data_IF_365364903560
#
_entry.id   IF_365364903560
#
_cell.length_a   1.000
_cell.length_b   1.000
_cell.length_c   1.000
_cell.angle_alpha   90.00
_cell.angle_beta   90.00
_cell.angle_gamma   90.00
#
_symmetry.space_group_name_H-M   'P 1'
#
loop_
_entity.id
_entity.type
_entity.pdbx_description
1 polymer ?
2 non-polymer ?
#
# COMPACT_ATOMS: atom_id res chain seq x y z
N UNK A 10 -17.32 -26.43 5.68
CA UNK A 10 -18.19 -26.15 4.54
C UNK A 10 -17.85 -27.02 3.33
N UNK A 11 -18.89 -27.53 2.64
CA UNK A 11 -18.75 -28.37 1.44
C UNK A 11 -17.96 -27.71 0.30
N UNK A 12 -17.62 -28.51 -0.71
CA UNK A 12 -16.56 -28.15 -1.66
C UNK A 12 -17.06 -27.62 -3.01
N UNK A 13 -16.31 -26.67 -3.57
CA UNK A 13 -16.65 -26.08 -4.85
C UNK A 13 -15.58 -26.36 -5.86
N UNK A 14 -15.85 -27.32 -6.73
CA UNK A 14 -14.89 -27.72 -7.76
C UNK A 14 -15.28 -27.20 -9.14
N UNK A 15 -14.33 -26.56 -9.81
CA UNK A 15 -14.52 -26.09 -11.17
C UNK A 15 -13.29 -26.46 -11.99
N UNK A 16 -12.49 -27.37 -11.45
CA UNK A 16 -11.25 -27.80 -12.11
C UNK A 16 -11.25 -29.28 -12.43
N UNK A 17 -11.31 -29.59 -13.72
CA UNK A 17 -11.27 -30.96 -14.21
C UNK A 17 -10.77 -30.95 -15.64
N UNK A 18 -10.27 -32.09 -16.12
CA UNK A 18 -9.77 -32.17 -17.48
C UNK A 18 -10.91 -32.32 -18.48
N UNK A 19 -11.47 -31.19 -18.89
CA UNK A 19 -12.54 -31.18 -19.89
C UNK A 19 -11.95 -30.91 -21.27
N UNK A 20 -10.63 -30.75 -21.32
CA UNK A 20 -9.95 -30.35 -22.54
C UNK A 20 -9.34 -31.53 -23.28
N UNK A 21 -9.44 -31.50 -24.60
CA UNK A 21 -8.73 -32.44 -25.46
C UNK A 21 -8.20 -31.72 -26.69
N UNK A 22 -7.21 -32.31 -27.34
CA UNK A 22 -6.69 -31.75 -28.59
C UNK A 22 -6.86 -32.76 -29.72
N UNK A 23 -7.47 -32.32 -30.81
CA UNK A 23 -7.78 -33.21 -31.93
C UNK A 23 -6.62 -33.32 -32.90
N UNK A 24 -6.08 -32.18 -33.32
CA UNK A 24 -5.03 -32.15 -34.31
C UNK A 24 -3.63 -32.10 -33.72
N UNK A 25 -2.69 -31.57 -34.49
CA UNK A 25 -1.32 -31.44 -34.05
C UNK A 25 -1.03 -30.01 -33.60
N UNK A 26 -0.09 -29.88 -32.66
CA UNK A 26 0.31 -28.57 -32.17
C UNK A 26 1.31 -27.94 -33.12
N UNK A 27 1.02 -26.73 -33.58
CA UNK A 27 1.97 -26.01 -34.42
C UNK A 27 3.11 -25.48 -33.55
N UNK A 28 4.33 -25.89 -33.89
CA UNK A 28 5.52 -25.51 -33.14
C UNK A 28 5.97 -24.13 -33.55
N UNK A 29 6.42 -23.36 -32.56
CA UNK A 29 6.64 -21.95 -32.79
C UNK A 29 7.80 -21.43 -32.00
N UNK A 30 8.81 -21.01 -32.75
CA UNK A 30 9.94 -20.39 -32.13
C UNK A 30 9.61 -18.94 -31.76
N UNK A 31 9.54 -18.74 -30.44
CA UNK A 31 9.69 -17.48 -29.68
C UNK A 31 10.62 -16.40 -30.34
N UNK A 32 10.29 -15.14 -30.11
CA UNK A 32 11.09 -14.04 -30.63
C UNK A 32 12.36 -13.86 -29.82
N UNK A 33 13.44 -13.44 -30.47
CA UNK A 33 14.73 -13.25 -29.83
C UNK A 33 14.58 -12.51 -28.50
N UNK A 34 13.83 -11.41 -28.52
CA UNK A 34 13.63 -10.59 -27.33
C UNK A 34 13.03 -11.39 -26.17
N UNK A 35 11.98 -12.14 -26.49
CA UNK A 35 11.18 -12.74 -25.45
C UNK A 35 11.82 -13.98 -24.77
N UNK A 36 12.88 -14.61 -25.30
CA UNK A 36 13.50 -15.76 -24.57
C UNK A 36 14.31 -15.13 -23.49
N UNK A 37 15.10 -14.17 -23.95
CA UNK A 37 15.95 -13.38 -23.09
C UNK A 37 15.11 -12.89 -21.93
N UNK A 38 14.00 -12.23 -22.24
CA UNK A 38 13.08 -11.76 -21.21
C UNK A 38 12.63 -12.92 -20.31
N UNK A 39 12.17 -13.99 -20.96
CA UNK A 39 11.61 -15.15 -20.27
C UNK A 39 12.54 -15.76 -19.20
N UNK A 40 13.76 -16.17 -19.54
CA UNK A 40 14.61 -16.69 -18.45
C UNK A 40 15.35 -15.56 -17.71
N UNK A 41 15.12 -14.29 -18.06
CA UNK A 41 15.42 -13.24 -17.07
C UNK A 41 14.43 -13.40 -15.91
N UNK A 42 13.15 -13.49 -16.24
CA UNK A 42 12.12 -13.66 -15.22
C UNK A 42 12.27 -14.99 -14.49
N UNK A 43 12.73 -16.03 -15.19
CA UNK A 43 12.82 -17.36 -14.60
C UNK A 43 14.08 -17.56 -13.76
N UNK A 44 15.16 -16.90 -14.13
CA UNK A 44 16.44 -17.11 -13.45
C UNK A 44 16.93 -15.89 -12.67
N UNK A 45 16.95 -14.73 -13.34
CA UNK A 45 17.52 -13.53 -12.76
C UNK A 45 16.79 -12.62 -11.75
N UNK A 46 15.52 -12.36 -12.02
CA UNK A 46 14.76 -11.37 -11.25
C UNK A 46 14.20 -11.49 -9.84
N UNK A 47 13.07 -12.18 -9.71
CA UNK A 47 12.37 -12.26 -8.41
C UNK A 47 13.24 -12.92 -7.34
N UNK A 48 13.35 -12.26 -6.20
CA UNK A 48 14.03 -12.83 -5.03
C UNK A 48 13.28 -14.04 -4.51
N UNK A 49 12.02 -13.81 -4.17
CA UNK A 49 11.15 -14.88 -3.71
C UNK A 49 10.61 -15.65 -4.91
N UNK A 50 10.48 -16.97 -4.79
CA UNK A 50 10.02 -17.79 -5.91
C UNK A 50 8.52 -18.04 -5.83
N UNK A 51 7.98 -17.92 -4.62
CA UNK A 51 6.57 -18.14 -4.33
C UNK A 51 5.68 -17.16 -5.09
N UNK A 52 6.22 -16.00 -5.41
CA UNK A 52 5.46 -14.90 -5.97
C UNK A 52 4.81 -15.21 -7.32
N UNK A 53 5.16 -16.35 -7.92
CA UNK A 53 4.50 -16.76 -9.15
C UNK A 53 3.01 -16.92 -8.84
N UNK A 54 2.71 -17.56 -7.71
CA UNK A 54 1.33 -17.69 -7.24
C UNK A 54 0.69 -16.31 -7.20
N UNK A 55 1.44 -15.33 -6.73
CA UNK A 55 0.95 -13.98 -6.59
C UNK A 55 0.65 -13.33 -7.94
N UNK A 56 1.50 -13.60 -8.93
CA UNK A 56 1.37 -12.90 -10.21
C UNK A 56 0.22 -13.47 -11.04
N UNK A 57 0.15 -14.79 -11.08
CA UNK A 57 -0.93 -15.47 -11.79
C UNK A 57 -2.30 -15.02 -11.27
N UNK A 58 -2.48 -15.10 -9.95
CA UNK A 58 -3.68 -14.59 -9.31
C UNK A 58 -3.96 -13.16 -9.77
N UNK A 59 -2.92 -12.34 -9.83
CA UNK A 59 -3.08 -10.95 -10.28
C UNK A 59 -3.71 -10.93 -11.66
N UNK A 60 -3.12 -11.68 -12.59
CA UNK A 60 -3.67 -11.79 -13.93
C UNK A 60 -5.10 -12.28 -13.85
N UNK A 61 -5.33 -13.29 -13.02
CA UNK A 61 -6.64 -13.91 -12.89
C UNK A 61 -7.68 -12.86 -12.54
N UNK A 62 -7.26 -11.83 -11.81
CA UNK A 62 -8.16 -10.75 -11.45
C UNK A 62 -8.45 -9.86 -12.65
N UNK A 63 -7.38 -9.42 -13.31
CA UNK A 63 -7.51 -8.46 -14.41
C UNK A 63 -8.53 -8.92 -15.43
N UNK A 64 -8.26 -10.08 -16.03
CA UNK A 64 -9.18 -10.71 -16.96
C UNK A 64 -10.61 -10.63 -16.44
N UNK A 65 -10.80 -11.11 -15.22
CA UNK A 65 -12.12 -11.17 -14.62
C UNK A 65 -12.80 -9.81 -14.63
N UNK A 66 -12.07 -8.77 -14.22
CA UNK A 66 -12.68 -7.45 -14.18
C UNK A 66 -13.12 -7.05 -15.58
N UNK A 67 -12.25 -7.28 -16.55
CA UNK A 67 -12.54 -6.86 -17.91
C UNK A 67 -13.68 -7.70 -18.48
N UNK A 68 -13.92 -8.86 -17.89
CA UNK A 68 -15.13 -9.59 -18.23
C UNK A 68 -16.31 -8.79 -17.66
N UNK A 69 -16.30 -8.64 -16.34
CA UNK A 69 -17.37 -7.92 -15.64
C UNK A 69 -17.71 -6.63 -16.36
N UNK A 70 -16.70 -5.77 -16.49
CA UNK A 70 -16.85 -4.49 -17.17
C UNK A 70 -17.67 -4.67 -18.44
N UNK A 71 -17.13 -5.47 -19.36
CA UNK A 71 -17.75 -5.63 -20.66
C UNK A 71 -19.20 -6.03 -20.48
N UNK A 72 -19.43 -7.08 -19.70
CA UNK A 72 -20.77 -7.57 -19.47
C UNK A 72 -21.65 -6.45 -18.93
N UNK A 73 -21.17 -5.81 -17.87
CA UNK A 73 -21.94 -4.78 -17.19
C UNK A 73 -22.21 -3.63 -18.16
N UNK A 74 -21.28 -3.40 -19.08
CA UNK A 74 -21.47 -2.35 -20.07
C UNK A 74 -22.56 -2.76 -21.06
N UNK A 75 -22.47 -3.99 -21.55
CA UNK A 75 -23.41 -4.48 -22.55
C UNK A 75 -24.80 -4.61 -21.97
N UNK A 76 -24.87 -4.71 -20.65
CA UNK A 76 -26.13 -4.84 -19.95
C UNK A 76 -26.55 -6.29 -19.82
N UNK A 77 -25.70 -7.22 -20.23
CA UNK A 77 -26.04 -8.63 -20.08
C UNK A 77 -25.51 -9.18 -18.75
N UNK A 78 -26.08 -10.31 -18.34
CA UNK A 78 -25.90 -10.84 -16.99
C UNK A 78 -24.46 -11.21 -16.63
N UNK A 79 -24.29 -11.76 -15.44
CA UNK A 79 -22.98 -12.14 -14.94
C UNK A 79 -22.93 -13.62 -14.55
N UNK A 80 -21.93 -14.34 -15.07
CA UNK A 80 -21.69 -15.74 -14.73
C UNK A 80 -20.90 -15.84 -13.43
N UNK A 81 -20.67 -17.07 -12.96
CA UNK A 81 -19.84 -17.26 -11.79
C UNK A 81 -18.41 -16.79 -12.06
N UNK A 82 -18.09 -15.60 -11.56
CA UNK A 82 -16.78 -15.00 -11.73
C UNK A 82 -15.86 -15.38 -10.57
N UNK A 83 -15.02 -16.39 -10.78
CA UNK A 83 -14.23 -16.95 -9.68
C UNK A 83 -12.80 -17.27 -10.08
N UNK A 84 -11.93 -17.35 -9.08
CA UNK A 84 -10.54 -17.80 -9.25
C UNK A 84 -10.34 -19.09 -8.48
N UNK A 85 -9.70 -20.08 -9.11
CA UNK A 85 -9.50 -21.36 -8.46
C UNK A 85 -8.07 -21.85 -8.55
N UNK A 86 -7.59 -22.40 -7.43
CA UNK A 86 -6.29 -23.04 -7.37
C UNK A 86 -6.45 -24.50 -6.95
N UNK A 87 -5.69 -25.39 -7.58
CA UNK A 87 -5.70 -26.79 -7.20
C UNK A 87 -4.28 -27.33 -7.17
N UNK A 88 -3.97 -28.13 -6.16
CA UNK A 88 -2.64 -28.72 -6.04
C UNK A 88 -2.69 -30.23 -6.14
N UNK A 89 -1.83 -30.81 -6.97
CA UNK A 89 -1.76 -32.26 -7.09
C UNK A 89 -0.40 -32.81 -6.66
N UNK A 90 -0.45 -33.69 -5.67
CA UNK A 90 0.75 -34.27 -5.05
C UNK A 90 1.47 -35.25 -5.97
N UNK A 91 0.80 -36.33 -6.35
CA UNK A 91 1.44 -37.37 -7.17
C UNK A 91 1.79 -36.87 -8.57
N UNK A 92 0.93 -36.04 -9.14
CA UNK A 92 1.19 -35.50 -10.46
C UNK A 92 2.19 -34.34 -10.40
N UNK A 93 2.43 -33.85 -9.18
CA UNK A 93 3.40 -32.80 -8.95
C UNK A 93 3.07 -31.49 -9.63
N UNK A 94 1.79 -31.13 -9.61
CA UNK A 94 1.35 -29.95 -10.36
C UNK A 94 0.64 -28.90 -9.52
N UNK A 95 0.61 -27.67 -10.03
CA UNK A 95 -0.24 -26.64 -9.45
C UNK A 95 -1.03 -25.94 -10.57
N UNK A 96 -2.33 -25.79 -10.37
CA UNK A 96 -3.21 -25.27 -11.42
C UNK A 96 -3.97 -24.05 -10.95
N UNK A 97 -4.06 -23.04 -11.82
CA UNK A 97 -4.86 -21.87 -11.54
C UNK A 97 -5.79 -21.54 -12.71
N UNK A 98 -7.09 -21.67 -12.48
CA UNK A 98 -8.07 -21.35 -13.50
C UNK A 98 -8.91 -20.14 -13.10
N UNK A 99 -9.25 -19.32 -14.08
CA UNK A 99 -10.12 -18.18 -13.85
C UNK A 99 -11.17 -18.15 -14.95
N UNK A 100 -12.40 -17.84 -14.56
CA UNK A 100 -13.51 -17.77 -15.50
C UNK A 100 -13.68 -16.35 -16.04
N UNK A 101 -12.56 -15.66 -16.22
CA UNK A 101 -12.58 -14.29 -16.70
C UNK A 101 -12.70 -14.20 -18.20
N UNK A 102 -12.32 -13.05 -18.74
CA UNK A 102 -12.23 -12.91 -20.19
C UNK A 102 -11.10 -13.83 -20.63
N UNK A 103 -11.16 -14.28 -21.88
CA UNK A 103 -10.17 -15.24 -22.33
C UNK A 103 -9.09 -14.65 -23.20
N UNK A 104 -8.51 -15.49 -24.05
CA UNK A 104 -7.46 -15.07 -24.96
C UNK A 104 -7.76 -15.53 -26.38
N UNK A 105 -7.72 -14.59 -27.32
CA UNK A 105 -7.88 -14.93 -28.72
C UNK A 105 -6.67 -15.75 -29.17
N UNK A 106 -6.74 -16.34 -30.35
CA UNK A 106 -5.61 -17.04 -30.91
C UNK A 106 -4.45 -16.07 -31.06
N UNK A 107 -4.77 -14.89 -31.57
CA UNK A 107 -3.84 -13.80 -31.78
C UNK A 107 -3.00 -13.50 -30.53
N UNK A 108 -3.69 -13.17 -29.44
CA UNK A 108 -3.05 -12.86 -28.17
C UNK A 108 -2.08 -13.96 -27.74
N UNK A 109 -2.53 -15.21 -27.85
CA UNK A 109 -1.72 -16.37 -27.52
C UNK A 109 -0.44 -16.42 -28.34
N UNK A 110 -0.60 -16.23 -29.65
CA UNK A 110 0.53 -16.26 -30.57
C UNK A 110 1.54 -15.14 -30.28
N UNK A 111 1.06 -13.98 -29.82
CA UNK A 111 1.91 -12.80 -29.67
C UNK A 111 2.60 -12.67 -28.30
N UNK A 143 -0.65 -9.05 -19.00
CA UNK A 143 0.10 -9.83 -18.04
C UNK A 143 1.43 -10.31 -18.59
N UNK A 144 2.48 -10.10 -17.81
CA UNK A 144 3.83 -10.57 -18.16
C UNK A 144 4.40 -11.28 -16.93
N UNK A 145 3.83 -10.97 -15.78
CA UNK A 145 4.13 -11.70 -14.54
C UNK A 145 3.89 -13.18 -14.72
N UNK A 146 3.07 -13.53 -15.71
CA UNK A 146 2.87 -14.90 -16.14
C UNK A 146 4.17 -15.70 -16.27
N UNK A 147 5.19 -15.07 -16.86
CA UNK A 147 6.43 -15.78 -17.13
C UNK A 147 7.17 -16.19 -15.87
N UNK A 148 6.81 -15.55 -14.75
CA UNK A 148 7.37 -15.93 -13.45
C UNK A 148 7.07 -17.40 -13.15
N UNK A 149 6.08 -17.97 -13.83
CA UNK A 149 5.77 -19.39 -13.69
C UNK A 149 7.02 -20.24 -13.90
N UNK A 150 7.83 -19.89 -14.88
CA UNK A 150 8.97 -20.72 -15.23
C UNK A 150 10.09 -20.63 -14.20
N UNK A 151 9.87 -19.85 -13.14
CA UNK A 151 10.76 -19.85 -12.00
C UNK A 151 10.70 -21.21 -11.33
N UNK A 152 9.53 -21.84 -11.37
CA UNK A 152 9.28 -23.06 -10.62
C UNK A 152 8.93 -24.27 -11.49
N UNK A 153 8.64 -24.02 -12.77
CA UNK A 153 8.11 -25.07 -13.63
C UNK A 153 9.12 -25.56 -14.65
N UNK A 154 9.06 -26.85 -14.99
CA UNK A 154 9.89 -27.34 -16.08
C UNK A 154 9.08 -27.41 -17.37
N UNK A 155 7.76 -27.44 -17.23
CA UNK A 155 6.88 -27.21 -18.37
C UNK A 155 5.53 -26.63 -17.91
N UNK A 156 5.00 -25.72 -18.72
CA UNK A 156 3.76 -25.03 -18.45
C UNK A 156 2.74 -25.31 -19.56
N UNK A 157 1.51 -25.57 -19.13
CA UNK A 157 0.42 -25.99 -20.02
C UNK A 157 -0.84 -25.14 -19.78
N UNK A 158 -1.23 -24.37 -20.79
CA UNK A 158 -2.34 -23.43 -20.64
C UNK A 158 -3.49 -23.75 -21.59
N UNK A 159 -4.72 -23.65 -21.09
CA UNK A 159 -5.91 -23.73 -21.93
C UNK A 159 -6.66 -22.43 -21.81
N UNK A 160 -7.05 -21.85 -22.95
CA UNK A 160 -7.73 -20.56 -22.88
C UNK A 160 -8.79 -20.39 -23.96
N UNK A 161 -9.95 -19.86 -23.57
CA UNK A 161 -11.04 -19.58 -24.50
C UNK A 161 -11.52 -18.15 -24.27
N UNK A 162 -11.49 -17.34 -25.32
CA UNK A 162 -11.91 -15.96 -25.21
C UNK A 162 -13.38 -15.86 -24.85
N UNK A 163 -13.74 -14.78 -24.16
CA UNK A 163 -15.13 -14.55 -23.78
C UNK A 163 -15.91 -14.01 -24.97
N UNK A 164 -15.16 -13.51 -25.94
CA UNK A 164 -15.75 -13.00 -27.18
C UNK A 164 -16.66 -14.04 -27.81
N UNK A 165 -17.78 -13.60 -28.38
CA UNK A 165 -18.76 -14.48 -29.03
C UNK A 165 -18.15 -15.35 -30.14
N UNK A 166 -18.41 -16.65 -30.08
CA UNK A 166 -17.97 -17.58 -31.10
C UNK A 166 -16.53 -18.03 -30.98
N UNK A 167 -15.80 -17.46 -30.03
CA UNK A 167 -14.38 -17.72 -29.87
C UNK A 167 -14.04 -19.19 -29.62
N UNK A 168 -12.99 -19.65 -30.29
CA UNK A 168 -12.48 -21.01 -30.10
C UNK A 168 -11.51 -21.09 -28.95
N UNK A 169 -11.34 -22.29 -28.40
CA UNK A 169 -10.41 -22.50 -27.30
C UNK A 169 -9.09 -23.06 -27.80
N UNK A 170 -8.02 -22.84 -27.05
CA UNK A 170 -6.69 -23.24 -27.49
C UNK A 170 -5.83 -23.81 -26.37
N UNK A 171 -4.94 -24.72 -26.77
CA UNK A 171 -3.89 -25.24 -25.91
C UNK A 171 -2.55 -24.60 -26.26
N UNK A 172 -1.83 -24.21 -25.22
CA UNK A 172 -0.53 -23.55 -25.32
C UNK A 172 0.47 -24.33 -24.46
N UNK A 173 1.60 -24.71 -25.04
CA UNK A 173 2.54 -25.57 -24.32
C UNK A 173 3.96 -25.02 -24.37
N UNK A 174 4.68 -25.05 -23.25
CA UNK A 174 6.08 -24.61 -23.28
C UNK A 174 6.95 -25.25 -22.21
N UNK A 175 8.24 -25.43 -22.53
CA UNK A 175 9.18 -25.93 -21.53
C UNK A 175 10.05 -24.79 -21.01
N UNK A 176 9.78 -23.58 -21.48
CA UNK A 176 10.44 -22.39 -20.97
C UNK A 176 11.68 -21.97 -21.73
N UNK A 177 11.92 -22.59 -22.88
CA UNK A 177 13.10 -22.27 -23.67
C UNK A 177 12.77 -22.12 -25.15
N UNK A 178 12.61 -20.87 -25.58
CA UNK A 178 12.49 -20.53 -26.98
C UNK A 178 11.45 -21.23 -27.85
N UNK A 179 10.88 -22.33 -27.37
CA UNK A 179 9.93 -23.06 -28.18
C UNK A 179 8.59 -23.25 -27.47
N UNK A 180 7.51 -22.86 -28.13
CA UNK A 180 6.19 -23.21 -27.59
C UNK A 180 5.29 -23.76 -28.70
N UNK A 181 4.26 -24.50 -28.31
CA UNK A 181 3.38 -25.14 -29.27
C UNK A 181 1.93 -24.71 -29.08
N UNK A 182 1.20 -24.54 -30.17
CA UNK A 182 -0.20 -24.14 -30.10
C UNK A 182 -1.13 -25.07 -30.85
N UNK A 183 -2.11 -25.62 -30.15
CA UNK A 183 -3.17 -26.39 -30.80
C UNK A 183 -4.52 -25.75 -30.54
N UNK A 184 -5.50 -26.06 -31.37
CA UNK A 184 -6.87 -25.68 -31.06
C UNK A 184 -7.45 -26.75 -30.17
N UNK A 185 -7.90 -26.36 -28.99
CA UNK A 185 -8.41 -27.32 -28.01
C UNK A 185 -9.91 -27.20 -27.88
N UNK A 186 -10.54 -28.28 -27.43
CA UNK A 186 -11.97 -28.31 -27.22
C UNK A 186 -12.27 -28.57 -25.76
N UNK A 187 -13.45 -28.17 -25.31
CA UNK A 187 -13.82 -28.39 -23.92
C UNK A 187 -13.08 -27.44 -23.00
N UNK A 188 -12.59 -26.36 -23.59
CA UNK A 188 -11.95 -25.30 -22.81
C UNK A 188 -13.01 -24.31 -22.37
N UNK A 189 -13.20 -24.19 -21.06
CA UNK A 189 -14.17 -23.23 -20.54
C UNK A 189 -13.68 -21.81 -20.83
N UNK A 190 -14.62 -20.89 -21.05
CA UNK A 190 -14.29 -19.47 -21.15
C UNK A 190 -13.44 -19.04 -19.97
N UNK A 191 -12.35 -18.34 -20.26
CA UNK A 191 -11.39 -17.96 -19.24
C UNK A 191 -10.05 -18.60 -19.52
N UNK A 192 -9.21 -18.71 -18.49
CA UNK A 192 -7.88 -19.27 -18.68
C UNK A 192 -7.52 -20.28 -17.59
N UNK A 193 -7.03 -21.44 -18.00
CA UNK A 193 -6.58 -22.47 -17.06
C UNK A 193 -5.09 -22.72 -17.24
N UNK A 194 -4.31 -22.46 -16.19
CA UNK A 194 -2.86 -22.64 -16.26
C UNK A 194 -2.37 -23.79 -15.40
N UNK A 195 -1.83 -24.82 -16.04
CA UNK A 195 -1.28 -25.96 -15.33
C UNK A 195 0.25 -25.91 -15.32
N UNK A 196 0.82 -25.87 -14.12
CA UNK A 196 2.26 -25.87 -13.94
C UNK A 196 2.76 -27.24 -13.50
N UNK A 197 3.70 -27.77 -14.26
CA UNK A 197 4.40 -29.01 -13.90
C UNK A 197 5.72 -28.65 -13.23
N UNK A 198 5.69 -28.72 -11.91
CA UNK A 198 6.75 -28.22 -11.04
C UNK A 198 8.09 -28.93 -11.24
N UNK A 199 9.16 -28.19 -10.99
CA UNK A 199 10.51 -28.75 -10.97
C UNK A 199 10.69 -29.72 -9.81
N UNK A 200 11.93 -30.16 -9.61
CA UNK A 200 12.25 -31.05 -8.50
C UNK A 200 12.20 -30.31 -7.16
N UNK A 201 13.20 -29.47 -6.91
CA UNK A 201 13.25 -28.69 -5.66
C UNK A 201 12.21 -27.57 -5.62
N UNK A 202 11.22 -27.65 -6.49
CA UNK A 202 10.15 -26.66 -6.53
C UNK A 202 8.79 -27.28 -6.25
N UNK A 203 8.79 -28.56 -5.89
CA UNK A 203 7.54 -29.29 -5.74
C UNK A 203 6.84 -28.97 -4.42
N UNK A 204 7.46 -28.13 -3.60
CA UNK A 204 6.85 -27.65 -2.36
C UNK A 204 5.52 -26.94 -2.65
N UNK A 205 5.37 -26.44 -3.87
CA UNK A 205 4.14 -25.77 -4.27
C UNK A 205 3.11 -26.77 -4.79
N UNK A 206 3.19 -28.02 -4.31
CA UNK A 206 2.17 -29.02 -4.58
C UNK A 206 1.36 -29.32 -3.33
N UNK A 207 1.83 -28.84 -2.18
CA UNK A 207 1.13 -29.08 -0.93
C UNK A 207 0.13 -27.98 -0.65
N UNK A 208 -1.10 -28.37 -0.32
CA UNK A 208 -2.17 -27.43 -0.03
C UNK A 208 -1.76 -26.43 1.06
N UNK A 209 -0.96 -26.89 2.01
CA UNK A 209 -0.52 -26.05 3.12
C UNK A 209 0.35 -24.87 2.66
N UNK A 210 1.46 -25.19 1.99
CA UNK A 210 2.38 -24.19 1.46
C UNK A 210 1.65 -23.14 0.62
N UNK A 211 0.94 -23.63 -0.39
CA UNK A 211 0.18 -22.76 -1.28
C UNK A 211 -0.81 -21.90 -0.51
N UNK A 212 -1.48 -22.50 0.48
CA UNK A 212 -2.39 -21.75 1.34
C UNK A 212 -1.67 -20.57 1.99
N UNK A 213 -0.48 -20.85 2.53
CA UNK A 213 0.33 -19.82 3.16
C UNK A 213 0.65 -18.69 2.18
N UNK A 214 1.08 -19.05 0.97
CA UNK A 214 1.40 -18.05 -0.04
C UNK A 214 0.19 -17.18 -0.40
N UNK A 215 -0.94 -17.86 -0.61
CA UNK A 215 -2.19 -17.22 -0.99
C UNK A 215 -2.65 -16.22 0.07
N UNK A 216 -2.68 -16.65 1.33
CA UNK A 216 -3.07 -15.73 2.40
C UNK A 216 -1.97 -14.71 2.69
N UNK A 217 -0.78 -14.94 2.15
CA UNK A 217 0.29 -13.97 2.36
C UNK A 217 0.10 -12.79 1.43
N UNK A 218 -0.05 -13.05 0.14
CA UNK A 218 -0.08 -11.96 -0.83
C UNK A 218 -1.48 -11.56 -1.30
N UNK A 219 -2.51 -12.30 -0.90
CA UNK A 219 -3.80 -12.17 -1.57
C UNK A 219 -5.08 -12.22 -0.72
N UNK A 220 -5.07 -11.68 0.50
CA UNK A 220 -6.31 -11.61 1.28
C UNK A 220 -7.33 -10.66 0.69
N UNK A 221 -6.91 -9.82 -0.24
CA UNK A 221 -7.72 -8.70 -0.67
C UNK A 221 -8.09 -8.75 -2.14
N UNK A 222 -7.92 -9.93 -2.76
CA UNK A 222 -8.32 -10.12 -4.14
C UNK A 222 -9.82 -9.90 -4.30
N UNK A 223 -10.21 -9.19 -5.36
CA UNK A 223 -11.57 -8.71 -5.51
C UNK A 223 -12.59 -9.79 -5.85
N UNK A 224 -12.13 -10.87 -6.48
CA UNK A 224 -13.02 -11.97 -6.87
C UNK A 224 -12.82 -13.18 -5.96
N UNK A 225 -13.87 -14.01 -5.82
CA UNK A 225 -13.77 -15.21 -4.97
C UNK A 225 -12.60 -16.12 -5.35
N UNK A 226 -11.88 -16.59 -4.34
CA UNK A 226 -10.69 -17.40 -4.56
C UNK A 226 -10.78 -18.70 -3.77
N UNK A 227 -10.66 -19.82 -4.48
CA UNK A 227 -10.75 -21.13 -3.84
C UNK A 227 -9.46 -21.92 -4.04
N UNK A 228 -8.98 -22.53 -2.96
CA UNK A 228 -7.88 -23.48 -3.06
C UNK A 228 -8.39 -24.89 -2.75
N UNK A 229 -8.33 -25.76 -3.76
CA UNK A 229 -8.84 -27.12 -3.65
C UNK A 229 -10.29 -27.16 -3.21
N UNK A 230 -11.10 -26.28 -3.81
CA UNK A 230 -12.53 -26.28 -3.56
C UNK A 230 -12.97 -25.39 -2.42
N UNK A 231 -12.01 -24.90 -1.64
CA UNK A 231 -12.31 -24.19 -0.41
C UNK A 231 -11.98 -22.70 -0.49
N UNK A 232 -12.96 -21.86 -0.15
CA UNK A 232 -12.83 -20.40 -0.20
C UNK A 232 -11.67 -19.91 0.66
N UNK A 233 -10.94 -18.91 0.19
CA UNK A 233 -9.71 -18.48 0.85
C UNK A 233 -9.82 -17.10 1.50
N UNK A 234 -9.82 -16.05 0.68
CA UNK A 234 -9.81 -14.69 1.21
C UNK A 234 -11.21 -14.19 1.58
N UNK A 235 -11.25 -13.15 2.41
CA UNK A 235 -12.51 -12.59 2.88
C UNK A 235 -12.38 -11.08 3.11
N UNK A 236 -11.15 -10.59 3.00
CA UNK A 236 -10.85 -9.22 3.36
C UNK A 236 -10.99 -8.26 2.18
N UNK A 237 -11.54 -7.09 2.46
CA UNK A 237 -11.89 -6.12 1.43
C UNK A 237 -10.88 -4.98 1.36
N UNK A 238 -10.26 -4.81 0.20
CA UNK A 238 -9.35 -3.70 -0.03
C UNK A 238 -10.11 -2.39 0.01
N UNK A 239 -10.48 -1.96 1.21
CA UNK A 239 -11.30 -0.76 1.38
C UNK A 239 -10.57 0.51 0.96
N UNK A 240 -9.26 0.39 0.70
CA UNK A 240 -8.46 1.54 0.32
C UNK A 240 -8.69 1.91 -1.15
N UNK A 241 -9.24 0.96 -1.91
CA UNK A 241 -9.54 1.17 -3.32
C UNK A 241 -10.87 1.90 -3.49
N UNK A 242 -11.69 1.87 -2.45
CA UNK A 242 -13.04 2.41 -2.50
C UNK A 242 -13.07 3.94 -2.51
N UNK A 243 -14.29 4.48 -2.57
CA UNK A 243 -14.51 5.91 -2.41
C UNK A 243 -14.45 6.23 -0.92
N UNK A 244 -13.66 7.23 -0.54
CA UNK A 244 -13.56 7.65 0.86
C UNK A 244 -14.93 7.94 1.46
N UNK A 245 -15.83 8.42 0.60
CA UNK A 245 -17.22 8.68 0.95
C UNK A 245 -17.93 7.42 1.44
N UNK A 246 -17.62 6.29 0.82
CA UNK A 246 -18.43 5.07 0.98
C UNK A 246 -17.98 4.13 2.10
N UNK A 247 -16.75 4.28 2.58
CA UNK A 247 -16.30 3.51 3.73
C UNK A 247 -16.76 4.22 5.00
N UNK A 248 -17.34 3.47 5.93
CA UNK A 248 -17.81 4.04 7.18
C UNK A 248 -16.84 3.60 8.27
N UNK A 249 -17.10 4.05 9.49
CA UNK A 249 -16.25 3.70 10.63
C UNK A 249 -15.95 2.25 10.99
N UNK A 250 -16.99 1.42 11.04
CA UNK A 250 -16.83 0.02 11.38
C UNK A 250 -15.75 -0.61 10.55
N UNK A 251 -15.75 -0.33 9.25
CA UNK A 251 -14.75 -0.89 8.34
C UNK A 251 -13.35 -0.38 8.71
N UNK A 252 -13.16 0.92 8.62
CA UNK A 252 -11.86 1.53 8.94
C UNK A 252 -11.30 0.96 10.23
N UNK A 253 -12.18 0.65 11.19
CA UNK A 253 -11.79 0.01 12.44
C UNK A 253 -11.26 -1.39 12.18
N UNK A 254 -12.03 -2.19 11.45
CA UNK A 254 -11.62 -3.54 11.09
C UNK A 254 -10.23 -3.57 10.46
N UNK A 255 -10.09 -2.81 9.39
CA UNK A 255 -8.82 -2.75 8.66
C UNK A 255 -7.70 -2.26 9.56
N UNK A 256 -7.96 -1.21 10.33
CA UNK A 256 -6.98 -0.68 11.27
C UNK A 256 -6.46 -1.81 12.17
N UNK A 257 -7.38 -2.58 12.73
CA UNK A 257 -7.00 -3.67 13.61
C UNK A 257 -6.20 -4.71 12.86
N UNK A 258 -6.55 -4.97 11.59
CA UNK A 258 -5.80 -5.94 10.80
C UNK A 258 -4.35 -5.50 10.58
N UNK A 259 -4.16 -4.37 9.91
CA UNK A 259 -2.81 -3.95 9.52
C UNK A 259 -1.97 -3.44 10.68
N UNK A 260 -2.60 -3.03 11.77
CA UNK A 260 -1.85 -2.57 12.93
C UNK A 260 -1.70 -3.68 13.95
N UNK A 261 -2.40 -4.79 13.70
CA UNK A 261 -2.50 -5.90 14.66
C UNK A 261 -2.80 -5.35 16.06
N UNK A 262 -3.79 -4.48 16.13
CA UNK A 262 -4.13 -3.77 17.35
C UNK A 262 -5.57 -4.00 17.76
N UNK A 263 -5.92 -3.55 18.97
CA UNK A 263 -7.24 -3.80 19.52
C UNK A 263 -7.95 -2.51 19.92
N UNK A 264 -7.25 -1.38 19.82
CA UNK A 264 -7.86 -0.09 20.06
C UNK A 264 -8.52 0.40 18.77
N UNK A 265 -8.77 1.70 18.70
CA UNK A 265 -9.30 2.30 17.48
C UNK A 265 -8.36 3.35 16.92
N UNK A 266 -8.49 3.64 15.61
CA UNK A 266 -7.71 4.74 15.06
C UNK A 266 -8.24 6.07 15.56
N UNK A 267 -7.40 6.86 16.22
CA UNK A 267 -7.79 8.19 16.67
C UNK A 267 -7.81 9.14 15.48
N UNK A 268 -7.03 8.82 14.45
CA UNK A 268 -7.06 9.60 13.21
C UNK A 268 -7.09 8.70 11.97
N UNK A 269 -7.75 9.18 10.92
CA UNK A 269 -7.87 8.42 9.67
C UNK A 269 -7.76 9.32 8.43
N UNK A 270 -6.88 8.94 7.51
CA UNK A 270 -6.72 9.66 6.26
C UNK A 270 -6.82 8.72 5.07
N UNK A 271 -7.89 8.87 4.29
CA UNK A 271 -8.06 8.10 3.06
C UNK A 271 -7.63 8.93 1.86
N UNK A 272 -6.43 8.67 1.36
CA UNK A 272 -5.81 9.50 0.33
C UNK A 272 -5.67 8.77 -1.00
N UNK A 273 -6.38 9.29 -2.00
CA UNK A 273 -6.25 8.78 -3.36
C UNK A 273 -5.71 9.89 -4.25
N UNK A 274 -4.81 9.55 -5.17
CA UNK A 274 -4.30 10.52 -6.12
C UNK A 274 -3.75 9.86 -7.38
N UNK A 275 -3.93 10.53 -8.51
CA UNK A 275 -3.46 10.01 -9.79
C UNK A 275 -2.45 10.95 -10.43
N UNK A 276 -2.32 12.15 -9.88
CA UNK A 276 -1.51 13.18 -10.53
C UNK A 276 -0.01 12.95 -10.37
N UNK A 277 0.54 13.01 -9.13
CA UNK A 277 1.99 12.82 -9.09
C UNK A 277 2.34 11.39 -9.42
N UNK A 278 1.82 10.48 -8.61
CA UNK A 278 1.95 9.05 -8.85
C UNK A 278 0.61 8.40 -8.56
N UNK A 279 0.49 7.11 -8.87
CA UNK A 279 -0.72 6.37 -8.51
C UNK A 279 -0.70 6.00 -7.04
N UNK A 280 -1.66 6.53 -6.27
CA UNK A 280 -1.73 6.22 -4.85
C UNK A 280 -3.16 5.96 -4.36
N UNK A 281 -3.33 4.80 -3.73
CA UNK A 281 -4.54 4.47 -2.98
C UNK A 281 -4.11 4.09 -1.58
N UNK A 282 -4.29 4.97 -0.61
CA UNK A 282 -3.74 4.74 0.71
C UNK A 282 -4.65 5.11 1.87
N UNK A 283 -4.46 4.46 3.01
CA UNK A 283 -5.14 4.81 4.24
C UNK A 283 -4.15 4.88 5.40
N UNK A 284 -4.29 5.92 6.22
CA UNK A 284 -3.38 6.12 7.34
C UNK A 284 -4.11 6.29 8.67
N UNK A 285 -3.58 5.62 9.68
CA UNK A 285 -4.22 5.52 10.99
C UNK A 285 -3.32 6.04 12.10
N UNK A 286 -3.92 6.79 13.03
CA UNK A 286 -3.26 7.10 14.29
C UNK A 286 -4.04 6.44 15.42
N UNK A 287 -3.40 5.50 16.13
CA UNK A 287 -3.94 4.67 17.21
C UNK A 287 -4.44 5.44 18.43
N UNK A 288 -5.39 4.87 19.17
CA UNK A 288 -5.78 5.37 20.48
C UNK A 288 -4.61 5.17 21.43
N UNK A 289 -4.12 3.93 21.44
CA UNK A 289 -2.95 3.55 22.20
C UNK A 289 -1.75 4.44 21.92
N UNK A 290 -1.05 4.77 22.98
CA UNK A 290 0.15 5.60 22.96
C UNK A 290 1.38 4.71 22.80
N UNK A 291 2.49 5.27 22.31
CA UNK A 291 3.74 4.50 22.29
C UNK A 291 4.32 4.32 23.70
N UNK A 303 3.19 -1.55 11.14
CA UNK A 303 3.80 -0.65 10.15
C UNK A 303 3.00 -0.63 8.85
N UNK A 304 3.20 0.43 8.07
CA UNK A 304 2.45 0.63 6.83
C UNK A 304 2.81 -0.40 5.77
N UNK A 305 1.82 -1.18 5.35
CA UNK A 305 2.02 -2.20 4.31
C UNK A 305 2.02 -1.56 2.93
N UNK A 306 2.85 -2.10 2.02
CA UNK A 306 2.91 -1.61 0.66
C UNK A 306 2.31 -2.63 -0.32
N UNK A 307 1.15 -2.29 -0.86
CA UNK A 307 0.47 -3.15 -1.83
C UNK A 307 0.58 -2.56 -3.23
N UNK A 308 0.30 -3.39 -4.24
CA UNK A 308 0.23 -2.94 -5.62
C UNK A 308 -0.90 -3.65 -6.33
N UNK A 309 -1.97 -2.91 -6.62
CA UNK A 309 -3.15 -3.44 -7.27
C UNK A 309 -3.76 -4.55 -6.41
N UNK A 310 -4.13 -4.22 -5.18
CA UNK A 310 -4.73 -5.17 -4.27
C UNK A 310 -3.86 -6.41 -4.07
N UNK A 311 -2.56 -6.26 -4.35
CA UNK A 311 -1.62 -7.35 -4.19
C UNK A 311 -0.44 -6.91 -3.33
N UNK A 312 -0.05 -7.76 -2.40
CA UNK A 312 1.00 -7.42 -1.44
C UNK A 312 2.41 -7.43 -2.03
N UNK A 313 3.12 -6.32 -1.86
CA UNK A 313 4.52 -6.25 -2.23
C UNK A 313 5.40 -6.31 -1.00
N UNK A 314 5.01 -5.55 0.02
CA UNK A 314 5.77 -5.51 1.27
C UNK A 314 4.90 -5.11 2.46
N UNK A 315 4.73 -6.03 3.40
CA UNK A 315 3.97 -5.76 4.60
C UNK A 315 4.73 -4.80 5.51
N UNK A 316 5.98 -5.13 5.79
CA UNK A 316 6.84 -4.27 6.61
C UNK A 316 7.63 -3.34 5.69
N UNK A 317 6.98 -2.28 5.23
CA UNK A 317 7.59 -1.34 4.27
C UNK A 317 7.89 0.06 4.80
N UNK A 318 8.90 0.18 5.66
CA UNK A 318 9.24 1.45 6.29
C UNK A 318 10.22 2.30 5.47
N UNK A 319 9.95 2.46 4.18
CA UNK A 319 10.76 3.33 3.33
C UNK A 319 9.85 4.30 2.56
N UNK A 320 8.56 4.02 2.60
CA UNK A 320 7.57 4.83 1.90
C UNK A 320 7.13 6.01 2.75
N UNK A 321 7.60 6.04 3.98
CA UNK A 321 7.34 7.17 4.87
C UNK A 321 8.59 7.55 5.63
N UNK A 322 8.77 8.86 5.89
CA UNK A 322 9.86 9.35 6.73
C UNK A 322 9.90 8.62 8.06
N UNK A 323 11.09 8.51 8.64
CA UNK A 323 11.24 7.79 9.90
C UNK A 323 10.43 8.44 11.03
N UNK A 324 10.22 9.75 10.95
CA UNK A 324 9.50 10.44 12.01
C UNK A 324 8.01 10.19 11.93
N UNK A 325 7.54 9.70 10.79
CA UNK A 325 6.14 9.34 10.62
C UNK A 325 5.93 7.84 10.77
N UNK A 326 6.85 7.18 11.45
CA UNK A 326 6.79 5.73 11.61
C UNK A 326 5.68 5.29 12.56
N UNK A 327 5.11 6.24 13.30
CA UNK A 327 4.04 5.92 14.25
C UNK A 327 2.70 5.73 13.54
N UNK A 328 2.68 6.01 12.24
CA UNK A 328 1.47 5.88 11.44
C UNK A 328 1.24 4.42 11.04
N UNK A 329 -0.02 3.99 11.08
CA UNK A 329 -0.37 2.65 10.62
C UNK A 329 -1.14 2.72 9.30
N UNK A 330 -1.31 1.58 8.65
CA UNK A 330 -2.13 1.56 7.45
C UNK A 330 -1.50 0.97 6.20
N UNK A 331 -1.95 1.47 5.04
CA UNK A 331 -1.58 0.86 3.78
C UNK A 331 -1.33 1.90 2.68
N UNK A 332 -0.37 1.60 1.82
CA UNK A 332 -0.11 2.41 0.64
C UNK A 332 -0.15 1.50 -0.58
N UNK A 333 -0.94 1.86 -1.59
CA UNK A 333 -1.02 1.05 -2.80
C UNK A 333 -0.65 1.88 -4.02
N UNK A 334 0.36 1.43 -4.76
CA UNK A 334 0.85 2.19 -5.90
C UNK A 334 1.23 1.27 -7.07
N UNK A 335 0.69 1.56 -8.25
CA UNK A 335 1.01 0.80 -9.46
C UNK A 335 2.43 1.07 -9.91
N UNK A 336 3.01 2.16 -9.40
CA UNK A 336 4.31 2.64 -9.85
C UNK A 336 5.46 1.98 -9.09
N UNK A 337 5.31 0.70 -8.77
CA UNK A 337 6.22 0.03 -7.84
C UNK A 337 6.65 -1.37 -8.28
N UNK A 338 7.96 -1.64 -8.26
CA UNK A 338 8.48 -2.99 -8.50
C UNK A 338 8.10 -3.96 -7.38
N UNK A 349 16.16 1.29 -4.43
CA UNK A 349 15.28 2.31 -3.90
C UNK A 349 15.45 3.63 -4.65
N UNK A 350 14.44 3.99 -5.44
CA UNK A 350 14.47 5.23 -6.20
C UNK A 350 13.13 5.94 -6.17
N UNK A 351 12.14 5.37 -6.83
CA UNK A 351 10.80 5.94 -6.89
C UNK A 351 10.19 6.02 -5.49
N UNK A 352 10.50 5.03 -4.65
CA UNK A 352 9.97 4.98 -3.30
C UNK A 352 10.23 6.33 -2.63
N UNK A 353 11.30 6.99 -3.04
CA UNK A 353 11.62 8.34 -2.58
C UNK A 353 10.55 9.32 -3.06
N UNK A 354 10.38 9.37 -4.37
CA UNK A 354 9.30 10.09 -5.02
C UNK A 354 8.01 10.00 -4.22
N UNK A 355 7.49 8.77 -4.13
CA UNK A 355 6.29 8.46 -3.36
C UNK A 355 6.31 9.03 -1.93
N UNK A 356 7.33 8.62 -1.17
CA UNK A 356 7.43 8.96 0.25
C UNK A 356 7.38 10.46 0.51
N UNK A 357 7.96 11.25 -0.39
CA UNK A 357 7.97 12.69 -0.23
C UNK A 357 6.56 13.27 -0.25
N UNK A 358 5.77 12.90 -1.27
CA UNK A 358 4.39 13.37 -1.39
C UNK A 358 3.59 12.84 -0.20
N UNK A 359 3.91 11.62 0.25
CA UNK A 359 3.23 11.06 1.42
C UNK A 359 3.44 11.96 2.63
N UNK A 360 4.70 12.34 2.88
CA UNK A 360 5.05 13.19 4.00
C UNK A 360 4.34 14.53 3.94
N UNK A 361 4.40 15.17 2.78
CA UNK A 361 3.82 16.51 2.65
C UNK A 361 2.32 16.47 2.88
N UNK A 362 1.65 15.45 2.37
CA UNK A 362 0.21 15.40 2.58
C UNK A 362 -0.16 14.98 4.01
N UNK A 363 0.68 14.20 4.67
CA UNK A 363 0.41 13.88 6.07
C UNK A 363 0.57 15.11 6.97
N UNK A 364 1.60 15.91 6.70
CA UNK A 364 1.76 17.19 7.39
C UNK A 364 0.53 18.08 7.16
N UNK A 365 0.17 18.22 5.89
CA UNK A 365 -1.04 18.94 5.49
C UNK A 365 -2.25 18.48 6.32
N UNK A 366 -2.38 17.16 6.42
CA UNK A 366 -3.48 16.53 7.14
C UNK A 366 -3.53 16.95 8.60
N UNK A 367 -2.41 16.80 9.29
CA UNK A 367 -2.38 17.13 10.72
C UNK A 367 -2.60 18.62 10.96
N UNK A 368 -2.10 19.46 10.05
CA UNK A 368 -2.40 20.89 10.13
C UNK A 368 -3.91 21.11 10.04
N UNK A 369 -4.55 20.47 9.07
CA UNK A 369 -6.01 20.56 8.91
C UNK A 369 -6.75 20.03 10.13
N UNK A 370 -6.11 19.08 10.83
CA UNK A 370 -6.69 18.48 12.02
C UNK A 370 -6.67 19.46 13.18
N UNK A 371 -5.56 20.18 13.33
CA UNK A 371 -5.45 21.22 14.34
C UNK A 371 -6.62 22.20 14.23
N UNK A 372 -6.90 22.59 12.99
CA UNK A 372 -7.96 23.53 12.69
C UNK A 372 -9.34 22.94 12.96
N UNK A 373 -9.62 21.77 12.40
CA UNK A 373 -10.93 21.15 12.54
C UNK A 373 -11.27 20.83 14.01
N UNK A 374 -10.24 20.60 14.82
CA UNK A 374 -10.41 20.37 16.25
C UNK A 374 -9.12 20.69 16.97
N UNK A 375 -9.21 21.53 18.00
CA UNK A 375 -8.03 22.02 18.69
C UNK A 375 -7.59 21.09 19.83
N UNK A 376 -8.53 20.69 20.67
CA UNK A 376 -8.21 19.92 21.87
C UNK A 376 -7.74 18.50 21.57
N UNK A 377 -8.40 17.85 20.62
CA UNK A 377 -8.01 16.50 20.22
C UNK A 377 -6.62 16.53 19.61
N UNK A 378 -6.31 17.60 18.87
CA UNK A 378 -4.97 17.75 18.34
C UNK A 378 -3.99 18.03 19.47
N UNK A 379 -4.47 18.68 20.53
CA UNK A 379 -3.62 18.93 21.69
C UNK A 379 -3.19 17.61 22.30
N UNK A 380 -4.13 16.69 22.49
CA UNK A 380 -3.78 15.38 23.04
C UNK A 380 -2.89 14.61 22.06
N UNK A 381 -3.17 14.75 20.77
CA UNK A 381 -2.33 14.12 19.75
C UNK A 381 -0.88 14.59 19.86
N UNK A 382 -0.70 15.90 20.05
CA UNK A 382 0.64 16.46 20.17
C UNK A 382 1.29 16.01 21.45
N UNK A 383 0.50 15.86 22.51
CA UNK A 383 1.03 15.38 23.77
C UNK A 383 1.56 13.96 23.64
N UNK A 384 0.86 13.13 22.88
CA UNK A 384 1.19 11.71 22.82
C UNK A 384 2.16 11.34 21.69
N UNK A 385 2.27 12.21 20.67
CA UNK A 385 3.08 11.89 19.50
C UNK A 385 4.04 13.02 19.10
N UNK A 386 4.18 14.03 19.95
CA UNK A 386 5.04 15.16 19.66
C UNK A 386 6.50 14.79 19.60
N UNK A 387 6.85 13.66 20.21
CA UNK A 387 8.19 13.10 20.18
C UNK A 387 8.70 12.98 18.75
N UNK A 388 7.89 12.37 17.90
CA UNK A 388 8.26 12.09 16.52
C UNK A 388 8.39 13.36 15.70
N UNK A 389 7.60 14.37 16.06
CA UNK A 389 7.62 15.63 15.34
C UNK A 389 8.88 16.40 15.69
N UNK A 390 9.22 16.45 16.97
CA UNK A 390 10.46 17.08 17.41
C UNK A 390 11.67 16.37 16.78
N UNK A 391 11.70 15.05 16.94
CA UNK A 391 12.77 14.23 16.38
C UNK A 391 12.92 14.45 14.87
N UNK A 392 11.79 14.52 14.17
CA UNK A 392 11.79 14.69 12.73
C UNK A 392 12.21 16.07 12.29
N UNK A 393 11.93 17.07 13.12
CA UNK A 393 12.40 18.43 12.86
C UNK A 393 13.91 18.48 12.99
N UNK A 394 14.43 17.91 14.08
CA UNK A 394 15.87 17.89 14.30
C UNK A 394 16.59 17.11 13.21
N UNK A 395 15.99 15.98 12.80
CA UNK A 395 16.61 15.08 11.83
C UNK A 395 16.65 15.66 10.43
N UNK A 396 15.62 16.42 10.06
CA UNK A 396 15.48 16.97 8.72
C UNK A 396 16.77 17.63 8.23
N UNK A 397 17.13 17.40 6.97
CA UNK A 397 18.42 17.85 6.49
C UNK A 397 18.45 19.36 6.22
N UNK A 398 17.59 19.87 5.34
CA UNK A 398 17.52 21.32 5.18
C UNK A 398 16.17 21.92 5.51
N UNK A 399 16.23 23.24 5.73
CA UNK A 399 15.28 24.01 6.52
C UNK A 399 13.81 23.81 6.16
N UNK A 400 13.48 23.83 4.87
CA UNK A 400 12.08 23.79 4.44
C UNK A 400 11.28 22.69 5.12
N UNK A 401 11.82 21.48 5.09
CA UNK A 401 11.17 20.34 5.75
C UNK A 401 11.06 20.58 7.25
N UNK A 402 12.13 21.07 7.87
CA UNK A 402 12.11 21.40 9.30
C UNK A 402 10.92 22.29 9.64
N UNK A 403 10.76 23.36 8.89
CA UNK A 403 9.69 24.32 9.13
C UNK A 403 8.33 23.68 8.89
N UNK A 404 8.22 22.90 7.81
CA UNK A 404 6.99 22.18 7.50
C UNK A 404 6.52 21.31 8.66
N UNK A 405 7.44 20.51 9.20
CA UNK A 405 7.12 19.66 10.35
C UNK A 405 6.86 20.50 11.59
N UNK A 406 7.51 21.66 11.66
CA UNK A 406 7.38 22.56 12.80
C UNK A 406 6.02 23.27 12.81
N UNK A 407 5.33 23.23 11.67
CA UNK A 407 3.96 23.73 11.60
C UNK A 407 3.02 22.87 12.44
N UNK A 408 3.53 21.75 12.93
CA UNK A 408 2.73 20.81 13.71
C UNK A 408 2.92 21.01 15.20
N UNK A 409 3.98 21.71 15.58
CA UNK A 409 4.24 22.01 16.99
C UNK A 409 3.20 22.95 17.57
N UNK A 410 2.84 22.73 18.83
CA UNK A 410 1.91 23.60 19.53
C UNK A 410 2.44 23.93 20.91
N UNK A 411 2.44 25.21 21.27
CA UNK A 411 2.97 25.65 22.56
C UNK A 411 2.11 26.73 23.18
N UNK A 412 2.30 26.95 24.47
CA UNK A 412 1.58 27.98 25.21
C UNK A 412 2.08 29.38 24.88
N UNK A 413 1.21 30.37 25.09
CA UNK A 413 1.58 31.75 24.83
C UNK A 413 1.39 32.66 26.04
N UNK A 414 2.07 33.80 26.02
CA UNK A 414 1.92 34.80 27.07
C UNK A 414 0.51 35.38 27.06
N UNK A 415 -0.02 35.59 25.86
CA UNK A 415 -1.35 36.16 25.67
C UNK A 415 -2.44 35.16 26.02
N UNK A 416 -2.33 33.97 25.43
CA UNK A 416 -3.35 32.94 25.61
C UNK A 416 -3.50 32.49 27.06
N UNK A 417 -4.73 32.13 27.45
CA UNK A 417 -4.99 31.61 28.80
C UNK A 417 -4.21 30.32 29.01
N UNK A 418 -3.60 30.11 30.16
CA UNK A 418 -2.59 29.05 30.27
C UNK A 418 -3.20 27.65 30.29
N UNK A 419 -3.01 26.97 29.17
CA UNK A 419 -3.60 25.68 28.92
C UNK A 419 -3.67 25.68 27.42
N UNK A 420 -4.15 26.81 26.90
CA UNK A 420 -4.32 26.99 25.46
C UNK A 420 -2.98 27.02 24.73
N UNK A 421 -2.98 26.47 23.53
CA UNK A 421 -1.77 26.31 22.75
C UNK A 421 -1.83 27.05 21.41
N UNK A 422 -0.72 27.01 20.67
CA UNK A 422 -0.56 27.78 19.44
C UNK A 422 0.65 27.33 18.62
N UNK A 423 0.48 27.26 17.30
CA UNK A 423 1.58 26.97 16.39
C UNK A 423 2.39 28.23 16.10
N UNK A 424 3.64 28.04 15.66
CA UNK A 424 4.50 29.16 15.28
C UNK A 424 3.79 30.05 14.28
N UNK A 425 3.10 29.41 13.34
CA UNK A 425 2.27 30.08 12.34
C UNK A 425 1.28 31.04 12.99
N UNK A 426 0.50 30.53 13.95
CA UNK A 426 -0.48 31.35 14.64
C UNK A 426 0.19 32.48 15.41
N UNK A 427 1.37 32.20 15.95
CA UNK A 427 2.16 33.20 16.67
C UNK A 427 2.60 34.34 15.77
N UNK A 428 2.83 34.03 14.50
CA UNK A 428 3.37 35.03 13.57
C UNK A 428 2.32 36.03 13.07
N UNK A 429 1.05 35.77 13.34
CA UNK A 429 -0.03 36.64 12.88
C UNK A 429 -0.36 37.70 13.94
N UNK A 430 -0.39 37.26 15.19
CA UNK A 430 -0.60 38.13 16.33
C UNK A 430 0.62 39.02 16.56
N UNK A 431 1.60 38.91 15.66
CA UNK A 431 2.87 39.61 15.72
C UNK A 431 2.78 40.95 14.98
N UNK A 432 3.77 41.81 15.18
CA UNK A 432 3.84 43.08 14.46
C UNK A 432 5.11 43.18 13.61
N UNK A 433 4.90 43.48 12.32
CA UNK A 433 5.95 43.39 11.31
C UNK A 433 7.05 44.43 11.49
N UNK A 436 9.91 42.16 13.69
CA UNK A 436 9.40 40.83 13.45
C UNK A 436 10.36 39.79 13.99
N UNK A 437 10.04 39.21 15.15
CA UNK A 437 10.86 38.17 15.73
C UNK A 437 10.10 37.33 16.75
N UNK A 438 10.46 36.04 16.76
CA UNK A 438 10.01 35.04 17.75
C UNK A 438 10.46 35.54 19.11
N UNK A 439 9.90 34.98 20.22
CA UNK A 439 10.56 34.88 21.54
C UNK A 439 9.96 33.68 22.33
N UNK A 440 10.79 32.95 23.09
CA UNK A 440 10.31 31.77 23.85
C UNK A 440 11.04 31.60 25.19
N UNK A 441 10.76 30.52 25.91
CA UNK A 441 11.30 30.33 27.25
C UNK A 441 11.08 28.94 27.84
N UNK A 442 12.15 28.17 28.07
CA UNK A 442 12.03 26.97 28.90
C UNK A 442 11.94 27.39 30.35
N UNK A 443 10.83 27.05 30.98
CA UNK A 443 10.66 27.26 32.41
C UNK A 443 9.91 26.06 32.97
N UNK A 444 10.12 25.74 34.25
CA UNK A 444 9.49 24.56 34.86
C UNK A 444 7.96 24.57 34.81
N UNK A 445 7.34 25.73 34.71
CA UNK A 445 5.87 25.81 34.56
C UNK A 445 5.40 27.20 34.17
N UNK A 446 4.10 27.36 33.95
CA UNK A 446 3.54 28.65 33.59
C UNK A 446 3.78 29.69 34.67
N UNK A 447 3.42 29.33 35.89
CA UNK A 447 3.64 30.17 37.07
C UNK A 447 5.02 30.80 37.05
N UNK A 448 6.05 29.95 37.01
CA UNK A 448 7.43 30.39 37.08
C UNK A 448 7.88 31.14 35.82
N UNK A 449 7.20 30.86 34.71
CA UNK A 449 7.55 31.48 33.44
C UNK A 449 7.06 32.92 33.36
N UNK A 450 5.78 33.14 33.63
CA UNK A 450 5.23 34.50 33.57
C UNK A 450 5.53 35.26 34.86
N UNK A 451 6.34 34.66 35.72
CA UNK A 451 6.89 35.35 36.89
C UNK A 451 8.38 35.59 36.71
N UNK A 452 8.93 35.06 35.62
CA UNK A 452 10.32 35.31 35.26
C UNK A 452 10.53 36.77 34.87
N UNK A 453 11.51 37.43 35.51
CA UNK A 453 11.87 38.81 35.18
C UNK A 453 12.30 38.99 33.73
N UNK A 454 12.68 37.90 33.06
CA UNK A 454 12.94 37.96 31.63
C UNK A 454 11.63 38.16 30.88
N UNK A 455 10.57 37.49 31.32
CA UNK A 455 9.25 37.74 30.75
C UNK A 455 8.74 39.12 31.12
N UNK A 456 8.93 39.54 32.36
CA UNK A 456 8.54 40.90 32.67
C UNK A 456 9.16 42.17 32.08
N UNK A 457 10.48 42.10 31.96
CA UNK A 457 11.21 42.69 30.87
C UNK A 457 10.39 42.79 29.58
N UNK A 458 9.69 41.70 29.27
CA UNK A 458 8.75 41.67 28.15
C UNK A 458 7.31 42.07 28.52
N UNK A 459 7.05 42.61 29.72
CA UNK A 459 5.73 43.26 29.87
C UNK A 459 5.59 44.42 28.87
N UNK A 460 5.90 45.66 29.24
CA UNK A 460 5.58 46.76 28.35
C UNK A 460 6.60 46.95 27.22
N UNK A 461 6.87 45.86 26.53
CA UNK A 461 7.38 45.88 25.17
C UNK A 461 6.27 45.29 24.33
N UNK A 462 5.16 44.99 25.00
CA UNK A 462 3.93 44.54 24.39
C UNK A 462 4.17 43.41 23.39
N UNK A 463 5.01 42.46 23.82
CA UNK A 463 5.45 41.36 22.99
C UNK A 463 4.96 40.03 23.53
N UNK A 464 4.66 39.10 22.62
CA UNK A 464 4.19 37.77 22.99
C UNK A 464 5.33 36.76 22.97
N UNK A 465 5.39 35.94 24.02
CA UNK A 465 6.44 34.93 24.12
C UNK A 465 5.85 33.55 24.36
N UNK A 466 6.51 32.53 23.81
CA UNK A 466 6.07 31.15 23.93
C UNK A 466 6.74 30.47 25.13
N UNK A 467 6.02 29.52 25.71
CA UNK A 467 6.51 28.85 26.91
C UNK A 467 6.73 27.35 26.69
N UNK A 468 7.99 26.96 26.71
CA UNK A 468 8.39 25.57 26.68
C UNK A 468 8.62 25.14 28.13
N UNK A 469 8.21 23.92 28.49
CA UNK A 469 8.34 23.48 29.88
C UNK A 469 9.24 22.27 30.02
N UNK A 470 9.75 21.80 28.89
CA UNK A 470 10.66 20.68 28.86
C UNK A 470 11.85 21.05 28.00
N UNK A 471 13.02 20.51 28.33
CA UNK A 471 14.24 20.87 27.61
C UNK A 471 14.19 20.47 26.15
N UNK A 472 13.54 19.35 25.83
CA UNK A 472 13.53 18.90 24.44
C UNK A 472 12.73 19.84 23.55
N UNK A 473 11.74 20.52 24.12
CA UNK A 473 10.97 21.51 23.38
C UNK A 473 11.87 22.67 22.96
N UNK A 474 12.61 23.20 23.93
CA UNK A 474 13.50 24.32 23.68
C UNK A 474 14.65 23.93 22.77
N UNK A 475 15.17 22.71 22.93
CA UNK A 475 16.21 22.23 22.04
C UNK A 475 15.68 22.14 20.62
N UNK A 476 14.42 21.75 20.48
CA UNK A 476 13.80 21.70 19.17
C UNK A 476 13.72 23.09 18.56
N UNK A 477 13.20 24.05 19.33
CA UNK A 477 13.12 25.43 18.86
C UNK A 477 14.50 26.02 18.58
N UNK A 478 15.51 25.51 19.24
CA UNK A 478 16.87 25.99 19.06
C UNK A 478 17.45 25.49 17.76
N UNK A 479 17.36 24.17 17.55
CA UNK A 479 17.81 23.56 16.31
C UNK A 479 17.11 24.20 15.13
N UNK A 480 15.79 24.39 15.26
CA UNK A 480 15.01 25.00 14.19
C UNK A 480 15.65 26.29 13.69
N UNK A 481 16.43 26.92 14.56
CA UNK A 481 17.11 28.17 14.21
C UNK A 481 16.11 29.28 13.94
N UNK A 482 15.30 29.12 12.88
CA UNK A 482 14.30 30.11 12.51
C UNK A 482 13.09 29.46 11.87
N UNK A 483 12.02 30.23 11.73
CA UNK A 483 10.79 29.73 11.12
C UNK A 483 10.15 30.82 10.27
N UNK A 484 10.15 30.60 8.96
CA UNK A 484 9.62 31.58 8.00
C UNK A 484 9.80 33.06 8.35
N UNK A 485 10.97 33.62 8.03
CA UNK A 485 11.14 35.07 7.96
C UNK A 485 11.07 35.76 9.31
N UNK A 486 10.96 34.93 10.34
CA UNK A 486 11.16 35.32 11.73
C UNK A 486 12.17 34.34 12.34
N UNK A 487 13.05 34.84 13.21
CA UNK A 487 14.16 34.08 13.83
C UNK A 487 13.92 33.61 15.29
N UNK A 488 14.37 32.40 15.64
CA UNK A 488 14.06 31.82 16.96
C UNK A 488 15.06 32.11 18.09
N UNK A 489 14.59 32.89 19.08
CA UNK A 489 15.38 33.41 20.23
C UNK A 489 14.66 33.32 21.60
N UNK A 490 15.34 32.85 22.65
CA UNK A 490 14.76 32.87 24.01
C UNK A 490 14.90 34.24 24.68
N UNK A 491 14.07 34.52 25.67
CA UNK A 491 14.07 35.83 26.32
C UNK A 491 15.24 35.96 27.32
N UNK A 492 16.23 35.11 27.17
CA UNK A 492 17.41 35.14 28.03
C UNK A 492 18.66 35.55 27.28
N UNK A 493 18.49 36.35 26.23
CA UNK A 493 19.62 36.83 25.42
C UNK A 493 19.25 38.08 24.63
X LIG B 1 -5.87 -14.33 -18.27
X LIG B 1 -4.77 -14.79 -17.66
X LIG B 1 -4.91 -15.55 -16.46
X LIG B 1 -3.56 -14.52 -18.17
X LIG B 1 -3.39 -13.77 -19.33
X LIG B 1 -4.51 -13.30 -19.98
X LIG B 1 -5.78 -13.60 -19.40
X LIG B 1 -7.19 -13.02 -20.18
X LIG B 1 -4.07 -12.60 -21.09
X LIG B 1 -2.71 -12.65 -21.12
X LIG B 1 -2.27 -13.36 -20.06
X LIG B 1 -0.65 -18.55 -22.74
X LIG B 1 1.97 -16.56 -23.95
X LIG B 1 -1.09 -16.51 -19.89
X LIG B 1 1.30 -14.40 -22.75
X LIG B 1 -0.89 -13.64 -19.74
X LIG B 1 0.62 -13.74 -21.76
X LIG B 1 0.34 -17.91 -21.99
X LIG B 1 1.22 -15.81 -22.85
X LIG B 1 -0.24 -15.78 -20.91
X LIG B 1 -0.13 -14.39 -20.85
X LIG B 1 0.44 -16.52 -21.93
#
# INVERSE_FOLDING_TARGET
STQTAEDKEEPLHSIISSTESVQGSTSKHEFQAETKKLLDIVARSLYSEKEVFIRELISNASDALEKLRHKLVSDGQALPEMEIHLQTNAEKGTITIQDTGIGMTQEELVSNLGTIARSGSKAFLDALQNQAEASSKIIGQFGVGFYSAFMVADRVEVYSRSAAPGSLGYQWLSDGSGVFEIAEASGVRTGTKIIIHLKSDCKEFSSEARVRDVVTKYSNFVSFPLYLNGRRMNTLQAIWMMDPKDVREWQHEEFYRYVAQAHDKPRYTLHYKTDAPLNIRSIFYVPDMKPSMFDVSRELGSSVALYSRKVLIQTKATDILPKWLRFIRGVVDSEDIPLNLSRELLQESALIRKLRDVLQQRLIKFFIDQSKKDAEKYAKFFEDYGLFMREGIVTATEQEVKEDIAKLLRYESSALPSGQLTSLSEYASRMRAGTRNIYYLCAPNRHLAEHSPYYEAMKKKDTEVLFCFEQFDELTLLHLREFDKKKLISVETDIVVDHYKE
94M N1 C2 N2 N3 C4 C5 C6 CL6 N7 C8 N9 CAA CAB CAC CAF CAH NAI OAM CAN CAP CAR CAS
#
